data_IF_867583937250
#
_entry.id   IF_867583937250
#
_cell.length_a   1.000
_cell.length_b   1.000
_cell.length_c   1.000
_cell.angle_alpha   90.00
_cell.angle_beta   90.00
_cell.angle_gamma   90.00
#
_symmetry.space_group_name_H-M   'P 1'
#
loop_
_entity.id
_entity.type
_entity.pdbx_description
1 polymer ?
2 non-polymer ?
3 non-polymer ?
4 water ?
#
# COMPACT_ATOMS: atom_id res chain seq x y z
N UNK A 12 -25.90 -7.18 -17.23
CA UNK A 12 -25.44 -7.47 -18.61
C UNK A 12 -24.00 -7.99 -18.55
N UNK A 13 -23.59 -8.79 -19.53
CA UNK A 13 -22.15 -9.12 -19.78
C UNK A 13 -21.59 -8.05 -20.68
N UNK A 14 -20.52 -7.39 -20.25
CA UNK A 14 -19.74 -6.43 -21.05
C UNK A 14 -18.47 -7.13 -21.58
N UNK A 15 -17.92 -6.65 -22.70
CA UNK A 15 -16.56 -7.05 -23.16
C UNK A 15 -15.57 -5.91 -22.87
N UNK A 16 -16.09 -4.69 -22.70
CA UNK A 16 -15.30 -3.45 -22.54
C UNK A 16 -15.82 -2.69 -21.33
N UNK A 17 -14.91 -2.12 -20.55
CA UNK A 17 -15.29 -1.24 -19.41
C UNK A 17 -14.10 -0.34 -19.10
N UNK A 18 -14.25 0.98 -19.29
CA UNK A 18 -13.10 1.90 -19.34
C UNK A 18 -12.04 1.33 -20.29
N UNK A 19 -10.81 1.13 -19.81
CA UNK A 19 -9.69 0.60 -20.62
C UNK A 19 -9.51 -0.89 -20.32
N UNK A 20 -10.48 -1.54 -19.66
CA UNK A 20 -10.47 -3.01 -19.43
C UNK A 20 -11.16 -3.71 -20.61
N UNK A 21 -10.56 -4.81 -21.06
CA UNK A 21 -11.06 -5.69 -22.16
C UNK A 21 -10.98 -7.14 -21.69
N UNK A 22 -12.09 -7.86 -21.77
CA UNK A 22 -12.16 -9.32 -21.48
C UNK A 22 -11.02 -10.02 -22.24
N UNK A 23 -10.36 -10.96 -21.56
CA UNK A 23 -9.27 -11.84 -22.02
C UNK A 23 -7.91 -11.17 -21.72
N UNK A 24 -7.89 -9.95 -21.21
CA UNK A 24 -6.62 -9.31 -20.81
C UNK A 24 -6.03 -10.04 -19.58
N UNK A 25 -4.71 -10.06 -19.52
CA UNK A 25 -3.94 -10.52 -18.36
C UNK A 25 -4.03 -9.43 -17.30
N UNK A 26 -4.13 -9.81 -16.04
CA UNK A 26 -4.55 -8.88 -14.96
C UNK A 26 -4.04 -9.45 -13.63
N UNK A 27 -3.92 -8.62 -12.61
CA UNK A 27 -3.71 -9.08 -11.21
C UNK A 27 -5.06 -9.01 -10.46
N UNK A 28 -5.35 -10.02 -9.64
CA UNK A 28 -6.53 -10.04 -8.76
C UNK A 28 -6.13 -10.22 -7.30
N UNK A 29 -6.93 -9.66 -6.38
CA UNK A 29 -6.75 -9.82 -4.92
C UNK A 29 -7.40 -11.15 -4.49
N UNK A 30 -6.60 -12.08 -3.97
CA UNK A 30 -7.10 -13.34 -3.36
C UNK A 30 -7.53 -13.08 -1.92
N UNK A 31 -8.22 -14.05 -1.33
CA UNK A 31 -8.74 -13.98 0.06
C UNK A 31 -7.57 -13.89 1.05
N UNK A 32 -6.38 -14.33 0.62
CA UNK A 32 -5.11 -14.20 1.38
C UNK A 32 -4.67 -12.72 1.48
N UNK A 33 -5.33 -11.80 0.74
CA UNK A 33 -4.96 -10.35 0.66
C UNK A 33 -3.70 -10.16 -0.20
N UNK A 34 -3.14 -11.24 -0.74
CA UNK A 34 -2.02 -11.15 -1.70
C UNK A 34 -2.59 -11.21 -3.11
N UNK A 35 -1.89 -10.62 -4.06
CA UNK A 35 -2.38 -10.45 -5.44
C UNK A 35 -1.61 -11.36 -6.38
N UNK A 36 -2.28 -11.87 -7.39
CA UNK A 36 -1.85 -13.00 -8.25
C UNK A 36 -2.31 -12.78 -9.69
N UNK A 37 -1.48 -13.20 -10.63
CA UNK A 37 -1.69 -13.06 -12.09
C UNK A 37 -2.87 -13.94 -12.51
N UNK A 38 -3.70 -13.40 -13.39
CA UNK A 38 -4.86 -14.12 -13.91
C UNK A 38 -5.34 -13.51 -15.21
N UNK A 39 -6.50 -13.94 -15.65
CA UNK A 39 -7.13 -13.54 -16.92
C UNK A 39 -8.52 -13.01 -16.59
N UNK A 40 -8.86 -11.84 -17.10
CA UNK A 40 -10.22 -11.29 -16.98
C UNK A 40 -11.08 -12.06 -17.96
N UNK A 41 -12.02 -12.87 -17.47
CA UNK A 41 -12.82 -13.76 -18.36
C UNK A 41 -14.25 -13.22 -18.48
N UNK A 42 -14.69 -12.32 -17.60
CA UNK A 42 -16.00 -11.64 -17.77
C UNK A 42 -16.04 -10.31 -17.03
N UNK A 43 -16.90 -9.44 -17.53
CA UNK A 43 -17.36 -8.20 -16.87
C UNK A 43 -18.88 -8.28 -16.80
N UNK A 44 -19.43 -8.11 -15.59
CA UNK A 44 -20.89 -8.15 -15.31
C UNK A 44 -21.26 -6.83 -14.66
N UNK A 45 -22.41 -6.26 -15.07
CA UNK A 45 -23.05 -5.04 -14.52
C UNK A 45 -24.28 -5.43 -13.71
N UNK A 46 -24.62 -4.64 -12.70
CA UNK A 46 -25.94 -4.66 -12.00
C UNK A 46 -26.22 -3.24 -11.53
N UNK A 47 -26.98 -2.48 -12.34
CA UNK A 47 -27.14 -1.02 -12.18
C UNK A 47 -25.80 -0.32 -12.37
N UNK A 48 -25.34 0.49 -11.38
CA UNK A 48 -24.07 1.18 -11.51
C UNK A 48 -22.91 0.23 -11.17
N UNK A 49 -23.23 -0.89 -10.54
CA UNK A 49 -22.26 -1.84 -9.95
C UNK A 49 -21.59 -2.70 -11.01
N UNK A 50 -20.29 -2.93 -10.87
CA UNK A 50 -19.46 -3.71 -11.83
C UNK A 50 -18.66 -4.77 -11.08
N UNK A 51 -18.63 -5.97 -11.65
CA UNK A 51 -17.83 -7.12 -11.14
C UNK A 51 -16.99 -7.72 -12.28
N UNK A 52 -15.83 -8.23 -11.92
CA UNK A 52 -14.76 -8.67 -12.84
C UNK A 52 -14.40 -10.09 -12.45
N UNK A 53 -14.74 -11.04 -13.33
CA UNK A 53 -14.45 -12.48 -13.13
C UNK A 53 -13.03 -12.77 -13.60
N UNK A 54 -12.17 -13.22 -12.69
CA UNK A 54 -10.75 -13.53 -12.96
C UNK A 54 -10.51 -15.04 -12.80
N UNK A 55 -9.84 -15.61 -13.78
CA UNK A 55 -9.32 -17.00 -13.74
C UNK A 55 -7.83 -16.88 -13.39
N UNK A 56 -7.48 -17.17 -12.16
CA UNK A 56 -6.08 -17.12 -11.65
C UNK A 56 -5.25 -18.17 -12.37
N UNK A 57 -3.97 -17.90 -12.61
CA UNK A 57 -3.07 -18.79 -13.40
C UNK A 57 -2.92 -20.15 -12.72
N UNK A 58 -2.75 -20.21 -11.41
CA UNK A 58 -2.48 -21.50 -10.72
C UNK A 58 -3.84 -22.11 -10.34
N UNK A 59 -4.52 -21.48 -9.41
CA UNK A 59 -5.72 -22.03 -8.73
C UNK A 59 -6.73 -20.90 -8.62
N UNK A 60 -7.99 -21.13 -9.05
CA UNK A 60 -9.18 -20.36 -8.60
C UNK A 60 -9.80 -19.49 -9.70
N UNK A 61 -11.11 -19.25 -9.58
CA UNK A 61 -11.84 -18.10 -10.16
C UNK A 61 -12.37 -17.25 -9.01
N UNK A 62 -12.40 -15.93 -9.18
CA UNK A 62 -13.12 -15.01 -8.27
C UNK A 62 -13.90 -13.98 -9.07
N UNK A 63 -15.00 -13.54 -8.50
CA UNK A 63 -15.78 -12.38 -8.95
C UNK A 63 -15.37 -11.21 -8.09
N UNK A 64 -14.68 -10.22 -8.66
CA UNK A 64 -13.98 -9.16 -7.88
C UNK A 64 -14.59 -7.80 -8.23
N UNK A 65 -14.65 -6.91 -7.25
CA UNK A 65 -14.87 -5.45 -7.47
C UNK A 65 -13.68 -4.87 -8.24
N UNK A 66 -13.89 -3.77 -8.99
CA UNK A 66 -12.87 -3.10 -9.82
C UNK A 66 -11.67 -2.62 -9.00
N UNK A 67 -11.84 -2.46 -7.69
CA UNK A 67 -10.73 -2.00 -6.79
C UNK A 67 -9.92 -3.21 -6.28
N UNK A 68 -10.30 -4.43 -6.66
CA UNK A 68 -9.60 -5.68 -6.32
C UNK A 68 -9.00 -6.35 -7.57
N UNK A 69 -8.76 -5.55 -8.60
CA UNK A 69 -7.96 -5.96 -9.79
C UNK A 69 -6.98 -4.84 -10.10
N UNK A 70 -5.83 -5.22 -10.63
CA UNK A 70 -4.70 -4.33 -10.92
C UNK A 70 -4.13 -4.66 -12.30
N UNK A 71 -3.67 -3.67 -13.05
CA UNK A 71 -3.02 -3.89 -14.36
C UNK A 71 -1.69 -4.60 -14.13
N UNK A 72 -1.29 -5.43 -15.07
CA UNK A 72 0.03 -6.11 -15.05
C UNK A 72 1.00 -5.24 -15.83
N UNK A 73 1.15 -3.99 -15.45
CA UNK A 73 2.19 -3.08 -15.99
C UNK A 73 2.55 -2.07 -14.94
N UNK A 74 3.70 -1.41 -15.12
CA UNK A 74 4.21 -0.35 -14.23
C UNK A 74 3.82 0.99 -14.83
N UNK A 75 3.10 1.85 -14.07
CA UNK A 75 2.68 3.14 -14.61
C UNK A 75 3.90 4.05 -14.71
N UNK A 76 3.94 5.02 -15.64
CA UNK A 76 4.89 6.13 -15.54
C UNK A 76 4.64 6.94 -14.26
N UNK A 77 5.66 7.68 -13.81
CA UNK A 77 5.61 8.60 -12.65
C UNK A 77 4.44 9.58 -12.76
N UNK A 78 4.10 10.03 -13.98
CA UNK A 78 3.09 11.08 -14.24
C UNK A 78 1.68 10.60 -13.86
N UNK A 79 1.46 9.29 -13.70
CA UNK A 79 0.10 8.76 -13.45
C UNK A 79 -0.04 8.40 -11.96
N UNK A 80 0.99 8.63 -11.15
CA UNK A 80 1.01 8.28 -9.70
C UNK A 80 1.02 9.54 -8.84
N UNK A 81 0.02 9.66 -7.96
CA UNK A 81 -0.18 10.81 -7.05
C UNK A 81 -0.05 10.32 -5.61
N UNK A 82 0.19 11.26 -4.69
CA UNK A 82 -0.09 10.97 -3.25
C UNK A 82 -1.56 10.54 -3.14
N UNK A 83 -1.80 9.37 -2.59
CA UNK A 83 -3.13 8.77 -2.49
C UNK A 83 -3.43 7.77 -3.60
N UNK A 84 -2.55 7.55 -4.58
CA UNK A 84 -2.84 6.57 -5.66
C UNK A 84 -2.93 5.19 -5.02
N UNK A 85 -3.85 4.35 -5.49
CA UNK A 85 -4.06 2.99 -4.96
C UNK A 85 -3.22 2.02 -5.79
N UNK A 86 -2.33 1.28 -5.14
CA UNK A 86 -1.36 0.43 -5.87
C UNK A 86 -1.26 -0.92 -5.20
N UNK A 87 -0.77 -1.87 -5.96
CA UNK A 87 -0.16 -3.12 -5.47
C UNK A 87 1.36 -2.99 -5.60
N UNK A 88 2.09 -3.29 -4.53
CA UNK A 88 3.56 -3.18 -4.47
C UNK A 88 4.14 -4.51 -4.01
N UNK A 89 5.29 -4.86 -4.55
CA UNK A 89 6.09 -6.03 -4.14
C UNK A 89 6.59 -5.78 -2.71
N UNK A 90 6.49 -6.78 -1.86
CA UNK A 90 7.19 -6.81 -0.57
C UNK A 90 7.86 -8.17 -0.41
N UNK A 91 9.04 -8.13 0.18
CA UNK A 91 10.01 -9.25 0.21
C UNK A 91 10.61 -9.27 1.62
N UNK A 92 10.30 -10.31 2.39
CA UNK A 92 11.05 -10.69 3.62
C UNK A 92 11.65 -12.08 3.36
N UNK A 93 12.90 -12.11 2.87
CA UNK A 93 13.64 -13.33 2.49
C UNK A 93 13.11 -13.94 1.20
N UNK A 94 12.53 -15.14 1.28
CA UNK A 94 11.95 -15.92 0.15
C UNK A 94 10.46 -15.62 0.06
N UNK A 95 9.87 -15.02 1.11
CA UNK A 95 8.47 -14.47 1.06
C UNK A 95 8.50 -13.21 0.17
N UNK A 96 8.01 -13.34 -1.08
CA UNK A 96 8.10 -12.29 -2.16
C UNK A 96 6.75 -12.18 -2.88
N UNK A 97 5.96 -11.16 -2.52
CA UNK A 97 4.48 -11.12 -2.70
C UNK A 97 4.02 -9.71 -3.13
N UNK A 98 2.80 -9.63 -3.67
CA UNK A 98 2.13 -8.36 -4.03
C UNK A 98 1.03 -8.05 -3.02
N UNK A 99 1.05 -6.86 -2.45
CA UNK A 99 0.09 -6.36 -1.43
C UNK A 99 -0.32 -4.94 -1.77
N UNK A 100 -1.52 -4.61 -1.37
CA UNK A 100 -2.16 -3.31 -1.68
C UNK A 100 -1.61 -2.26 -0.72
N UNK A 101 -1.48 -1.04 -1.22
CA UNK A 101 -1.14 0.14 -0.43
C UNK A 101 -1.48 1.42 -1.17
N UNK A 102 -0.98 2.50 -0.62
CA UNK A 102 -1.27 3.91 -0.99
C UNK A 102 0.08 4.57 -1.19
N UNK A 103 0.24 5.31 -2.27
CA UNK A 103 1.42 6.17 -2.49
C UNK A 103 1.37 7.35 -1.51
N UNK A 104 2.39 7.43 -0.67
CA UNK A 104 2.58 8.45 0.39
C UNK A 104 3.51 9.57 -0.13
N UNK A 105 4.44 9.21 -1.02
CA UNK A 105 5.55 10.07 -1.50
C UNK A 105 5.89 9.66 -2.92
N UNK A 106 6.08 10.62 -3.82
CA UNK A 106 6.54 10.39 -5.20
C UNK A 106 8.02 10.74 -5.24
N UNK A 107 8.78 10.24 -6.26
CA UNK A 107 10.22 10.45 -6.32
C UNK A 107 10.66 11.91 -6.13
N UNK A 108 11.59 12.18 -5.22
CA UNK A 108 12.18 13.54 -5.08
C UNK A 108 13.63 13.40 -4.61
N UNK A 109 14.35 14.52 -4.54
CA UNK A 109 15.78 14.53 -4.12
C UNK A 109 15.89 13.93 -2.71
N UNK A 110 15.00 14.30 -1.78
CA UNK A 110 15.15 13.89 -0.36
C UNK A 110 14.93 12.37 -0.18
N UNK A 111 14.17 11.68 -1.06
CA UNK A 111 13.88 10.23 -0.88
C UNK A 111 14.68 9.40 -1.90
N UNK A 112 15.61 10.03 -2.62
CA UNK A 112 16.49 9.40 -3.65
C UNK A 112 15.59 8.79 -4.71
N UNK A 113 14.61 9.56 -5.15
CA UNK A 113 13.76 9.25 -6.33
C UNK A 113 13.13 7.88 -6.12
N UNK A 114 12.50 7.67 -4.97
CA UNK A 114 11.73 6.44 -4.67
C UNK A 114 10.25 6.79 -4.38
N UNK A 115 9.39 5.78 -4.44
CA UNK A 115 7.98 5.89 -4.02
C UNK A 115 7.85 5.35 -2.59
N UNK A 116 7.30 6.15 -1.69
CA UNK A 116 6.94 5.66 -0.34
C UNK A 116 5.56 5.01 -0.44
N UNK A 117 5.45 3.76 0.02
CA UNK A 117 4.17 3.00 0.06
C UNK A 117 3.78 2.78 1.52
N UNK A 118 2.53 3.11 1.86
CA UNK A 118 1.85 2.69 3.11
C UNK A 118 0.94 1.52 2.73
N UNK A 119 1.35 0.33 3.14
CA UNK A 119 0.59 -0.91 2.87
C UNK A 119 -0.64 -0.92 3.77
N UNK A 120 -1.68 -1.64 3.34
CA UNK A 120 -2.98 -1.76 4.03
C UNK A 120 -2.81 -2.28 5.46
N UNK A 121 -1.74 -3.03 5.72
CA UNK A 121 -1.45 -3.73 6.99
C UNK A 121 -0.52 -2.88 7.88
N UNK A 122 -0.27 -1.62 7.53
CA UNK A 122 0.51 -0.71 8.38
C UNK A 122 2.02 -0.80 8.16
N UNK A 123 2.52 -1.65 7.27
CA UNK A 123 3.93 -1.64 6.84
C UNK A 123 4.15 -0.46 5.90
N UNK A 124 5.35 0.08 5.92
CA UNK A 124 5.80 1.23 5.10
C UNK A 124 7.12 0.88 4.43
N UNK A 125 7.29 1.27 3.19
CA UNK A 125 8.49 0.87 2.44
C UNK A 125 8.72 1.84 1.27
N UNK A 126 9.98 2.17 0.96
CA UNK A 126 10.36 2.79 -0.33
C UNK A 126 10.49 1.70 -1.39
N UNK A 127 9.90 1.93 -2.55
CA UNK A 127 9.97 0.99 -3.69
C UNK A 127 10.31 1.79 -4.96
N UNK A 128 10.57 1.08 -6.05
CA UNK A 128 10.81 1.71 -7.38
C UNK A 128 9.59 1.43 -8.24
N UNK A 129 9.54 2.09 -9.38
CA UNK A 129 8.51 1.91 -10.40
C UNK A 129 8.33 0.42 -10.69
N UNK A 130 9.42 -0.33 -10.79
CA UNK A 130 9.35 -1.73 -11.25
C UNK A 130 8.67 -2.59 -10.18
N UNK A 131 8.38 -2.05 -8.99
CA UNK A 131 7.70 -2.80 -7.88
C UNK A 131 6.20 -2.46 -7.77
N UNK A 132 5.68 -1.61 -8.63
CA UNK A 132 4.33 -1.01 -8.45
C UNK A 132 3.41 -1.43 -9.60
N UNK A 133 2.15 -1.66 -9.28
CA UNK A 133 1.07 -1.95 -10.26
C UNK A 133 -0.12 -1.07 -9.87
N UNK A 134 -0.79 -0.40 -10.81
CA UNK A 134 -1.95 0.42 -10.48
C UNK A 134 -3.23 -0.43 -10.41
N UNK A 135 -4.04 -0.18 -9.39
CA UNK A 135 -5.37 -0.80 -9.27
C UNK A 135 -6.28 -0.20 -10.36
N UNK A 136 -7.10 -1.05 -10.98
CA UNK A 136 -7.84 -0.72 -12.24
C UNK A 136 -8.91 0.34 -11.97
N UNK A 137 -9.77 0.11 -10.97
CA UNK A 137 -10.93 0.99 -10.65
C UNK A 137 -10.88 1.33 -9.17
N UNK A 138 -9.93 2.20 -8.73
CA UNK A 138 -9.84 2.57 -7.31
C UNK A 138 -11.11 3.33 -6.91
N UNK A 139 -11.44 3.31 -5.63
CA UNK A 139 -12.55 4.12 -5.08
C UNK A 139 -12.20 5.62 -5.16
N UNK A 140 -13.24 6.46 -5.16
CA UNK A 140 -13.12 7.93 -5.26
C UNK A 140 -12.22 8.40 -4.13
N UNK A 141 -12.50 7.93 -2.91
CA UNK A 141 -11.59 8.05 -1.75
C UNK A 141 -10.82 6.73 -1.70
N UNK A 142 -9.60 6.74 -2.26
CA UNK A 142 -8.77 5.53 -2.53
C UNK A 142 -8.63 4.66 -1.27
N UNK A 143 -8.61 5.30 -0.10
CA UNK A 143 -8.30 4.66 1.20
C UNK A 143 -9.53 3.93 1.76
N UNK A 144 -10.70 4.12 1.17
CA UNK A 144 -11.98 3.65 1.77
C UNK A 144 -12.09 2.13 1.74
N UNK A 145 -11.21 1.40 1.04
CA UNK A 145 -11.24 -0.08 0.99
C UNK A 145 -10.05 -0.65 1.81
N UNK A 146 -9.46 0.15 2.67
CA UNK A 146 -8.50 -0.36 3.68
C UNK A 146 -9.35 -0.89 4.86
N UNK A 147 -9.29 -2.20 5.11
CA UNK A 147 -10.13 -2.89 6.14
C UNK A 147 -9.80 -2.37 7.55
N UNK A 148 -8.53 -2.22 7.91
CA UNK A 148 -8.14 -1.73 9.28
C UNK A 148 -8.51 -0.25 9.42
N UNK A 149 -9.37 0.08 10.40
CA UNK A 149 -9.95 1.44 10.61
C UNK A 149 -8.85 2.44 10.99
N UNK A 150 -7.84 2.02 11.76
CA UNK A 150 -6.81 2.94 12.30
C UNK A 150 -5.83 3.31 11.17
N UNK A 151 -5.40 2.34 10.39
CA UNK A 151 -4.67 2.58 9.12
C UNK A 151 -5.53 3.50 8.21
N UNK A 152 -6.81 3.13 8.00
CA UNK A 152 -7.71 3.84 7.05
C UNK A 152 -7.80 5.31 7.46
N UNK A 153 -8.12 5.59 8.72
CA UNK A 153 -8.26 6.98 9.25
C UNK A 153 -6.92 7.72 9.14
N UNK A 154 -5.81 7.08 9.47
CA UNK A 154 -4.46 7.69 9.33
C UNK A 154 -4.21 8.09 7.86
N UNK A 155 -4.41 7.17 6.91
CA UNK A 155 -4.13 7.44 5.46
C UNK A 155 -5.04 8.57 4.98
N UNK A 156 -6.32 8.55 5.34
CA UNK A 156 -7.26 9.64 4.99
C UNK A 156 -6.66 11.00 5.43
N UNK A 157 -6.27 11.10 6.70
CA UNK A 157 -5.72 12.35 7.26
C UNK A 157 -4.44 12.71 6.50
N UNK A 158 -3.54 11.74 6.34
CA UNK A 158 -2.22 11.94 5.68
C UNK A 158 -2.46 12.49 4.27
N UNK A 159 -3.27 11.78 3.49
CA UNK A 159 -3.44 12.07 2.05
C UNK A 159 -4.11 13.45 1.88
N UNK A 160 -5.13 13.73 2.68
CA UNK A 160 -5.90 14.99 2.55
C UNK A 160 -5.11 16.20 3.08
N UNK A 161 -4.21 16.05 4.05
CA UNK A 161 -3.42 17.19 4.61
C UNK A 161 -2.17 17.43 3.77
N UNK A 162 -1.76 16.43 2.98
CA UNK A 162 -0.52 16.49 2.17
C UNK A 162 -0.56 17.78 1.38
N UNK A 163 0.53 18.60 1.30
CA UNK A 163 1.87 18.26 1.77
C UNK A 163 2.22 18.72 3.18
N UNK A 164 1.21 19.07 3.98
CA UNK A 164 1.42 19.41 5.41
C UNK A 164 1.64 18.09 6.17
N UNK A 165 2.88 17.80 6.53
CA UNK A 165 3.29 16.51 7.15
C UNK A 165 4.13 16.77 8.37
N UNK A 166 3.53 16.99 9.55
CA UNK A 166 4.30 16.96 10.79
C UNK A 166 5.08 15.63 10.82
N UNK A 167 6.40 15.72 11.02
CA UNK A 167 7.30 14.53 11.20
C UNK A 167 8.25 14.85 12.34
N UNK A 168 8.66 13.85 13.10
CA UNK A 168 9.66 14.07 14.18
C UNK A 168 11.05 13.86 13.58
N UNK A 169 11.92 14.83 13.80
CA UNK A 169 13.33 14.78 13.38
C UNK A 169 14.05 13.87 14.39
N UNK A 170 14.53 12.71 13.93
CA UNK A 170 15.19 11.68 14.77
C UNK A 170 16.60 11.43 14.25
N UNK A 171 17.48 11.05 15.16
CA UNK A 171 18.91 10.73 14.90
C UNK A 171 19.21 9.34 15.43
N UNK A 172 20.11 8.63 14.77
CA UNK A 172 20.54 7.29 15.22
C UNK A 172 21.08 7.41 16.65
N UNK A 173 20.66 6.49 17.51
CA UNK A 173 21.06 6.45 18.92
C UNK A 173 19.99 7.00 19.83
N UNK A 174 19.05 7.76 19.30
CA UNK A 174 18.01 8.43 20.10
C UNK A 174 17.14 7.35 20.76
N UNK A 175 16.92 7.44 22.07
CA UNK A 175 15.97 6.57 22.83
C UNK A 175 14.58 7.21 22.84
N UNK A 176 13.56 6.44 22.45
CA UNK A 176 12.15 6.92 22.33
C UNK A 176 11.23 5.75 22.68
N UNK A 177 9.96 6.07 22.90
CA UNK A 177 8.89 5.05 23.08
C UNK A 177 8.22 4.83 21.72
N UNK A 178 8.08 3.58 21.30
CA UNK A 178 7.35 3.19 20.07
C UNK A 178 6.15 2.34 20.46
N UNK A 179 5.03 2.58 19.79
CA UNK A 179 3.78 1.85 19.99
C UNK A 179 3.92 0.46 19.37
N UNK A 180 3.44 -0.57 20.08
CA UNK A 180 3.21 -1.93 19.51
C UNK A 180 2.03 -2.60 20.21
N UNK A 181 1.03 -3.05 19.45
CA UNK A 181 -0.22 -3.65 19.98
C UNK A 181 -0.72 -2.82 21.16
N UNK A 182 -0.82 -1.50 20.97
CA UNK A 182 -1.61 -0.59 21.82
C UNK A 182 -0.89 -0.18 23.09
N UNK A 183 0.40 -0.48 23.22
CA UNK A 183 1.21 -0.01 24.37
C UNK A 183 2.55 0.57 23.89
N UNK A 184 3.23 1.30 24.77
CA UNK A 184 4.54 1.94 24.51
C UNK A 184 5.65 0.96 24.88
N UNK A 185 6.68 0.88 24.03
CA UNK A 185 7.87 0.04 24.25
C UNK A 185 9.11 0.90 24.19
N UNK A 186 10.08 0.59 25.06
CA UNK A 186 11.41 1.22 25.04
C UNK A 186 12.05 0.86 23.71
N UNK A 187 12.59 1.85 22.99
CA UNK A 187 13.12 1.61 21.64
C UNK A 187 14.26 2.57 21.34
N UNK A 188 14.96 2.32 20.24
CA UNK A 188 16.10 3.12 19.80
C UNK A 188 16.03 3.33 18.29
N UNK A 189 16.32 4.54 17.85
CA UNK A 189 16.49 4.90 16.42
C UNK A 189 17.80 4.27 15.96
N UNK A 190 17.73 3.34 14.98
CA UNK A 190 18.92 2.65 14.42
C UNK A 190 19.39 3.35 13.15
N UNK A 191 18.48 3.95 12.39
CA UNK A 191 18.79 4.44 11.02
C UNK A 191 17.60 5.28 10.55
N UNK A 192 17.86 6.35 9.80
CA UNK A 192 16.80 7.13 9.09
C UNK A 192 17.07 7.04 7.59
N UNK A 193 16.02 6.84 6.82
CA UNK A 193 16.07 6.76 5.35
C UNK A 193 14.87 7.56 4.84
N UNK A 194 15.12 8.81 4.41
CA UNK A 194 14.06 9.76 4.01
C UNK A 194 13.05 9.93 5.12
N UNK A 195 11.78 9.56 4.87
CA UNK A 195 10.64 9.73 5.81
C UNK A 195 10.49 8.50 6.73
N UNK A 196 11.40 7.53 6.65
CA UNK A 196 11.28 6.27 7.42
C UNK A 196 12.39 6.22 8.46
N UNK A 197 12.07 5.68 9.63
CA UNK A 197 13.05 5.38 10.71
C UNK A 197 13.00 3.89 11.00
N UNK A 198 14.18 3.27 11.13
CA UNK A 198 14.32 1.87 11.58
C UNK A 198 14.44 1.90 13.10
N UNK A 199 13.44 1.39 13.77
CA UNK A 199 13.35 1.39 15.26
C UNK A 199 13.73 0.00 15.73
N UNK A 200 14.65 -0.10 16.68
CA UNK A 200 14.98 -1.34 17.43
C UNK A 200 14.14 -1.36 18.71
N UNK A 201 13.25 -2.34 18.89
CA UNK A 201 12.53 -2.54 20.16
C UNK A 201 13.51 -3.21 21.12
N UNK A 202 13.80 -2.58 22.27
CA UNK A 202 14.84 -3.09 23.20
C UNK A 202 14.43 -4.42 23.83
N UNK A 203 13.14 -4.68 24.01
CA UNK A 203 12.67 -5.86 24.77
C UNK A 203 13.04 -7.13 24.01
N UNK A 204 12.78 -7.18 22.69
CA UNK A 204 12.96 -8.42 21.88
C UNK A 204 14.06 -8.23 20.82
N UNK A 205 14.68 -7.04 20.72
CA UNK A 205 15.83 -6.77 19.84
C UNK A 205 15.46 -7.04 18.39
N UNK A 206 14.26 -6.62 17.98
CA UNK A 206 13.77 -6.69 16.60
C UNK A 206 13.56 -5.28 16.08
N UNK A 207 13.73 -5.07 14.78
CA UNK A 207 13.57 -3.75 14.13
C UNK A 207 12.29 -3.68 13.32
N UNK A 208 11.80 -2.46 13.13
CA UNK A 208 10.65 -2.14 12.28
C UNK A 208 10.90 -0.80 11.62
N UNK A 209 10.54 -0.66 10.34
CA UNK A 209 10.54 0.62 9.59
C UNK A 209 9.20 1.32 9.83
N UNK A 210 9.28 2.52 10.35
CA UNK A 210 8.10 3.34 10.72
C UNK A 210 8.23 4.69 10.06
N UNK A 211 7.09 5.20 9.58
CA UNK A 211 6.97 6.59 9.04
C UNK A 211 7.26 7.60 10.19
N UNK A 212 8.15 8.57 9.96
CA UNK A 212 8.57 9.54 11.00
C UNK A 212 7.43 10.49 11.40
N UNK A 213 6.29 10.49 10.68
CA UNK A 213 5.07 11.23 11.06
C UNK A 213 4.01 10.33 11.71
N UNK A 214 4.33 9.05 11.97
CA UNK A 214 3.39 8.10 12.62
C UNK A 214 3.23 8.46 14.10
N UNK A 215 2.01 8.40 14.61
CA UNK A 215 1.73 8.60 16.05
C UNK A 215 2.12 7.34 16.83
N UNK A 216 2.68 6.30 16.18
CA UNK A 216 3.34 5.17 16.90
C UNK A 216 4.69 5.63 17.48
N UNK A 217 5.23 6.76 17.01
CA UNK A 217 6.45 7.35 17.61
C UNK A 217 6.03 8.34 18.69
N UNK A 218 6.37 8.06 19.96
CA UNK A 218 5.81 8.81 21.12
C UNK A 218 6.06 10.30 20.92
N UNK A 219 7.28 10.74 20.56
CA UNK A 219 7.51 12.15 20.19
C UNK A 219 6.49 12.78 19.21
N UNK A 220 6.01 12.03 18.21
CA UNK A 220 4.95 12.51 17.28
C UNK A 220 3.62 12.57 18.02
N UNK A 221 3.33 11.52 18.79
CA UNK A 221 2.09 11.37 19.59
C UNK A 221 1.95 12.56 20.56
N UNK A 222 3.08 13.10 21.04
CA UNK A 222 3.13 14.29 21.94
C UNK A 222 3.78 15.48 21.22
#
# INVERSE_FOLDING_TARGET
MHHHHHHSSGRENLYFQGDLIVSMRILGKKRTKTWHKGTLIAIQTVGPGKKYKVKFDNKGKSLLSGNHIAYDYHPPADKLYVGSRVVAKYKDGNQVWLYAGIVAETPNVKNKLRFLIFFDDGYASYVTQSELYPICRPLKKTWEDIEDISCRDFIEEYVTAYPNRPMVLLKSGQLIKTEWEGTWWKSRVEEVDGSLVRILFLDDKRCEWIYRGSTRLEPMFSMKT
#
